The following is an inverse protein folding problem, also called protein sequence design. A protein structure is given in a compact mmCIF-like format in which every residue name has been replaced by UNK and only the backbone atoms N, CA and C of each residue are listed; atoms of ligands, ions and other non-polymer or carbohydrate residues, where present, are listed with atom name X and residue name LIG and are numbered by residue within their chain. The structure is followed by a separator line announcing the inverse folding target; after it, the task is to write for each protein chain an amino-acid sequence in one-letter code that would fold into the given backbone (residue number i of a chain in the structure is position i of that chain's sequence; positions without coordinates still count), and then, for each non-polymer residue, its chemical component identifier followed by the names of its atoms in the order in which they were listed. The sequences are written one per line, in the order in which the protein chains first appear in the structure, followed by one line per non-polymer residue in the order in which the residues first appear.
data_IF_739073242067
#
_entry.id   IF_739073242067
#
_cell.length_a   1.000
_cell.length_b   1.000
_cell.length_c   1.000
_cell.angle_alpha   90.00
_cell.angle_beta   90.00
_cell.angle_gamma   90.00
#
_symmetry.space_group_name_H-M   'P 1'
#
loop_
_entity.id
_entity.type
_entity.pdbx_description
1 polymer ?
#
# COMPACT_ATOMS: atom_id res chain seq x y z
N UNK A 1 13.04 1.38 -34.16
CA UNK A 1 11.51 0.80 -33.91
C UNK A 1 11.68 0.48 -32.15
N UNK A 2 11.25 0.86 -31.29
CA UNK A 2 11.68 0.84 -29.62
C UNK A 2 10.74 -0.49 -29.50
N UNK A 3 11.89 -1.65 -28.61
CA UNK A 3 11.68 -2.73 -27.95
C UNK A 3 10.81 -2.51 -26.64
N UNK A 4 9.78 -3.01 -26.18
CA UNK A 4 9.10 -2.88 -24.97
C UNK A 4 8.64 -4.44 -24.31
N UNK A 5 9.37 -5.00 -23.66
CA UNK A 5 9.41 -5.96 -23.00
C UNK A 5 8.35 -5.80 -21.53
N UNK A 6 6.99 -6.95 -22.04
CA UNK A 6 6.45 -7.10 -20.40
C UNK A 6 6.79 -8.33 -19.87
N UNK A 7 7.45 -8.27 -18.31
CA UNK A 7 7.82 -9.14 -17.33
C UNK A 7 7.03 -9.11 -16.76
N UNK A 8 5.75 -9.43 -17.20
CA UNK A 8 4.78 -10.05 -16.05
C UNK A 8 3.81 -10.57 -16.82
N UNK A 9 2.96 -11.84 -15.97
CA UNK A 9 1.33 -12.46 -16.60
C UNK A 9 0.31 -11.23 -17.34
N UNK A 10 -0.08 -11.15 -18.58
CA UNK A 10 -0.69 -10.50 -18.97
C UNK A 10 -2.05 -11.37 -19.64
N UNK A 11 -3.57 -10.87 -19.63
CA UNK A 11 -4.31 -11.87 -20.08
C UNK A 11 -4.33 -10.75 -21.45
N UNK A 12 -4.76 -11.31 -22.84
CA UNK A 12 -5.10 -11.22 -24.17
C UNK A 12 -5.37 -9.80 -24.59
N UNK A 13 -6.50 -9.20 -23.61
CA UNK A 13 -7.16 -8.47 -23.48
C UNK A 13 -5.96 -6.93 -23.35
N UNK A 14 -5.46 -7.17 -22.21
CA UNK A 14 -4.07 -6.59 -21.70
C UNK A 14 -2.95 -6.11 -23.04
N UNK A 15 -2.67 -7.34 -23.29
CA UNK A 15 -1.83 -7.32 -24.45
C UNK A 15 -2.13 -6.28 -25.85
N UNK A 16 -3.39 -6.84 -26.44
CA UNK A 16 -4.13 -6.10 -27.36
C UNK A 16 -4.16 -4.31 -26.74
N UNK A 17 -4.24 -3.98 -25.90
CA UNK A 17 -4.49 -2.74 -25.51
C UNK A 17 -3.14 -2.36 -25.29
N UNK A 18 -2.15 -2.76 -25.22
CA UNK A 18 -0.44 -2.21 -24.72
C UNK A 18 -0.19 -1.49 -26.06
N UNK A 19 -0.42 -3.05 -27.53
CA UNK A 19 0.05 -3.00 -28.27
C UNK A 19 -1.21 -1.43 -29.45
N UNK A 20 -1.85 -1.37 -29.03
CA UNK A 20 -3.11 -0.75 -29.89
C UNK A 20 -2.58 0.75 -29.63
N UNK A 21 -1.62 1.22 -28.47
CA UNK A 21 -1.55 2.23 -27.86
C UNK A 21 -0.41 2.63 -28.59
N UNK A 22 0.53 2.28 -29.32
CA UNK A 22 1.99 3.16 -30.57
C UNK A 22 1.76 1.53 -31.66
N UNK A 23 2.07 2.52 -32.36
CA UNK A 23 2.18 1.49 -34.02
C UNK A 23 3.61 1.49 -34.18
N UNK A 24 4.57 2.31 -33.08
CA UNK A 24 6.02 2.61 -34.02
C UNK A 24 6.82 2.04 -32.54
N UNK A 25 6.53 0.94 -31.86
CA UNK A 25 6.91 0.10 -30.84
C UNK A 25 6.84 -1.16 -31.12
N UNK A 26 7.64 -2.26 -30.85
CA UNK A 26 7.80 -3.55 -30.72
C UNK A 26 7.00 -3.86 -29.47
N UNK A 27 6.12 -4.93 -29.26
CA UNK A 27 6.02 -5.54 -28.37
C UNK A 27 6.28 -6.64 -27.94
N UNK A 28 7.03 -6.96 -26.67
CA UNK A 28 7.10 -8.49 -26.45
C UNK A 28 6.83 -9.25 -25.43
N UNK A 29 6.01 -9.99 -25.25
CA UNK A 29 5.51 -10.25 -23.84
C UNK A 29 5.90 -11.91 -23.44
N UNK A 30 7.12 -11.56 -22.80
CA UNK A 30 7.45 -12.86 -22.01
C UNK A 30 6.45 -13.29 -21.11
N UNK A 31 5.82 -13.09 -20.16
CA UNK A 31 4.81 -13.55 -19.23
C UNK A 31 5.21 -14.43 -18.07
N UNK A 32 6.36 -14.02 -17.93
CA UNK A 32 7.64 -14.27 -16.43
C UNK A 32 7.87 -13.24 -15.84
N UNK A 33 8.22 -13.09 -14.67
CA UNK A 33 8.67 -12.19 -13.65
C UNK A 33 9.92 -12.05 -13.54
N UNK A 34 10.87 -13.30 -13.77
CA UNK A 34 12.18 -12.58 -13.56
C UNK A 34 12.78 -13.52 -15.19
N UNK A 35 12.99 -12.68 -16.15
CA UNK A 35 13.52 -13.06 -17.27
C UNK A 35 15.11 -13.07 -16.74
N UNK A 36 15.87 -14.05 -18.11
CA UNK A 36 16.89 -13.73 -17.87
C UNK A 36 17.64 -12.38 -18.68
N UNK A 37 18.89 -11.99 -18.80
CA UNK A 37 19.72 -10.90 -19.02
C UNK A 37 19.62 -10.97 -21.09
N UNK A 38 19.70 -12.26 -21.22
CA UNK A 38 19.55 -12.30 -22.80
C UNK A 38 18.28 -12.18 -23.40
N UNK A 39 17.17 -12.25 -22.53
CA UNK A 39 15.77 -12.67 -22.88
C UNK A 39 14.99 -11.31 -23.14
N UNK A 40 16.47 -10.51 -22.70
CA UNK A 40 15.42 -8.70 -22.26
C UNK A 40 16.79 -7.69 -23.00
N UNK A 41 18.04 -7.89 -23.28
CA UNK A 41 19.32 -7.29 -23.38
C UNK A 41 19.03 -5.93 -24.48
N UNK A 42 18.14 -6.11 -25.56
CA UNK A 42 17.66 -5.43 -26.36
C UNK A 42 16.42 -4.40 -26.28
N UNK A 43 15.68 -4.47 -25.02
CA UNK A 43 14.57 -3.73 -24.42
C UNK A 43 15.39 -2.07 -24.95
N UNK A 44 14.24 -1.14 -24.98
CA UNK A 44 14.38 0.29 -25.13
C UNK A 44 13.52 0.18 -23.39
N UNK A 45 12.24 -0.30 -23.45
CA UNK A 45 11.45 -0.41 -22.18
C UNK A 45 11.19 -1.55 -21.58
N UNK A 46 11.10 -1.90 -20.12
CA UNK A 46 10.64 -3.01 -19.21
C UNK A 46 9.55 -2.71 -18.64
N UNK A 47 8.25 -3.21 -18.58
CA UNK A 47 7.24 -3.01 -17.94
C UNK A 47 7.20 -4.56 -16.93
N UNK A 48 7.08 -4.14 -15.85
CA UNK A 48 7.83 -5.13 -14.54
C UNK A 48 8.64 -5.43 -14.03
N UNK A 49 8.07 -5.75 -12.76
CA UNK A 49 9.45 -5.57 -11.64
C UNK A 49 10.85 -6.88 -11.87
N UNK A 50 11.69 -6.91 -12.68
CA UNK A 50 12.46 -7.74 -12.55
C UNK A 50 13.63 -6.55 -12.08
N UNK A 51 15.16 -7.86 -11.46
CA UNK A 51 15.76 -7.50 -10.80
C UNK A 51 16.69 -6.08 -10.88
N UNK A 52 17.21 -5.57 -9.97
CA UNK A 52 18.21 -4.19 -10.83
C UNK A 52 19.56 -4.74 -11.48
N UNK A 53 20.09 -5.64 -11.40
CA UNK A 53 20.93 -6.48 -11.81
C UNK A 53 21.02 -6.81 -13.25
N UNK A 54 19.92 -6.96 -13.95
CA UNK A 54 19.33 -7.29 -14.81
C UNK A 54 19.45 -5.79 -15.42
N UNK A 55 19.08 -4.69 -14.75
CA UNK A 55 18.27 -3.84 -15.92
C UNK A 55 19.56 -2.74 -16.03
N UNK A 56 20.75 -2.97 -14.95
CA UNK A 56 21.82 -2.17 -15.41
C UNK A 56 22.67 -2.63 -16.52
N UNK A 57 22.82 -4.39 -16.87
CA UNK A 57 23.29 -4.84 -17.91
C UNK A 57 22.58 -4.79 -19.63
N UNK A 58 21.28 -3.90 -19.63
CA UNK A 58 20.65 -3.51 -20.80
C UNK A 58 21.09 -2.24 -21.31
N UNK A 59 21.81 -2.21 -22.35
CA UNK A 59 22.25 -1.47 -22.62
C UNK A 59 21.42 -0.06 -23.04
N UNK A 60 20.55 -0.05 -23.90
CA UNK A 60 19.52 0.70 -24.48
C UNK A 60 18.05 1.10 -23.76
N UNK A 61 18.32 0.44 -22.51
CA UNK A 61 16.78 0.92 -21.60
C UNK A 61 17.18 2.21 -21.54
N UNK A 62 15.52 2.74 -21.28
CA UNK A 62 14.94 3.88 -21.36
C UNK A 62 14.44 4.18 -20.31
N UNK A 63 13.50 3.23 -20.25
CA UNK A 63 12.01 3.62 -19.06
C UNK A 63 11.84 2.12 -18.44
N UNK A 64 11.62 2.20 -17.38
CA UNK A 64 11.28 1.06 -16.72
C UNK A 64 9.62 1.24 -15.90
N UNK A 65 8.58 0.55 -16.33
CA UNK A 65 6.96 0.59 -15.61
C UNK A 65 6.97 -0.18 -14.53
N UNK A 66 7.57 -0.14 -13.06
CA UNK A 66 7.18 -1.12 -11.87
C UNK A 66 5.78 -1.65 -11.92
N UNK A 67 5.11 -2.33 -11.82
CA UNK A 67 3.62 -3.21 -12.09
C UNK A 67 3.21 -3.00 -9.93
N UNK A 68 4.27 -2.63 -9.34
CA UNK A 68 4.16 -2.29 -8.04
C UNK A 68 4.16 -0.98 -7.73
N UNK A 69 3.12 -0.43 -6.67
CA UNK A 69 2.78 1.30 -6.23
C UNK A 69 4.46 0.86 -5.60
N UNK A 70 5.01 0.32 -4.68
CA UNK A 70 6.62 0.61 -4.08
C UNK A 70 7.33 0.59 -4.74
N UNK A 71 8.53 1.46 -4.59
CA UNK A 71 9.83 1.47 -5.36
C UNK A 71 10.88 0.62 -4.84
N UNK A 72 10.79 0.34 -3.66
CA UNK A 72 11.97 0.05 -2.37
C UNK A 72 12.67 -1.11 -3.63
N UNK A 73 13.88 -0.87 -3.12
CA UNK A 73 15.13 -1.85 -4.25
C UNK A 73 15.22 -1.62 -5.49
N UNK A 74 14.53 -0.47 -6.35
CA UNK A 74 14.81 0.55 -7.16
C UNK A 74 14.99 1.38 -7.45
N UNK A 75 14.49 2.85 -6.39
CA UNK A 75 14.65 4.39 -6.28
C UNK A 75 15.52 4.22 -5.18
N UNK A 76 16.40 3.18 -4.46
CA UNK A 76 17.11 3.58 -3.36
C UNK A 76 18.15 2.68 -3.71
N UNK A 77 18.52 1.55 -4.93
CA UNK A 77 19.76 0.99 -5.05
C UNK A 77 20.12 1.76 -6.02
N UNK A 78 21.50 2.14 -5.34
CA UNK A 78 22.98 2.79 -5.87
C UNK A 78 22.86 2.12 -7.88
N UNK A 79 23.13 0.97 -7.39
CA UNK A 79 23.09 0.39 -9.10
C UNK A 79 22.09 0.61 -10.06
N UNK A 80 20.53 1.25 -9.81
CA UNK A 80 19.96 1.59 -10.25
C UNK A 80 20.61 2.29 -11.69
N UNK A 81 20.00 2.03 -12.67
CA UNK A 81 20.72 3.39 -14.41
C UNK A 81 20.20 4.40 -13.90
N UNK A 82 21.12 5.40 -13.61
CA UNK A 82 21.00 7.01 -13.66
C UNK A 82 20.61 7.50 -14.46
N UNK A 83 20.25 7.05 -16.13
CA UNK A 83 19.64 7.80 -17.26
C UNK A 83 18.50 6.93 -17.29
N UNK A 84 18.16 5.87 -16.88
CA UNK A 84 16.79 5.61 -17.00
C UNK A 84 15.53 6.12 -15.76
N UNK A 85 14.36 5.95 -16.56
CA UNK A 85 13.19 6.40 -16.30
C UNK A 85 12.99 5.77 -15.08
N UNK A 86 12.42 6.04 -14.41
CA UNK A 86 11.56 4.97 -13.02
C UNK A 86 10.18 5.59 -13.24
N UNK A 87 8.88 4.68 -13.51
CA UNK A 87 7.71 4.63 -12.62
C UNK A 87 7.14 4.07 -12.32
N UNK A 88 6.13 3.60 -11.40
CA UNK A 88 5.62 2.61 -10.31
C UNK A 88 3.90 2.79 -10.75
N UNK A 89 3.07 1.88 -10.39
CA UNK A 89 2.09 1.39 -10.48
C UNK A 89 1.03 2.25 -9.31
N UNK A 90 1.14 3.63 -8.72
CA UNK A 90 0.63 4.71 -8.17
C UNK A 90 -0.85 5.03 -8.36
N UNK A 91 -1.75 4.74 -7.62
CA UNK A 91 -2.80 4.86 -8.26
C UNK A 91 -4.06 2.94 -8.67
N UNK A 92 -3.30 2.77 -8.56
CA UNK A 92 -3.85 1.02 -9.21
C UNK A 92 -3.99 0.59 -8.14
N UNK A 93 -4.07 0.46 -6.77
CA UNK A 93 -4.32 -0.51 -5.93
C UNK A 93 -5.26 0.53 -5.16
N UNK A 94 -5.14 1.26 -4.96
CA UNK A 94 -6.07 1.75 -3.65
C UNK A 94 -7.19 1.73 -3.30
N UNK A 95 -8.13 1.24 -4.63
CA UNK A 95 -9.79 0.26 -4.32
C UNK A 95 -9.28 -0.91 -3.29
N UNK A 96 -8.92 -1.70 -4.31
CA UNK A 96 -8.91 -2.85 -4.13
C UNK A 96 -8.32 -3.13 -2.41
N UNK A 97 -7.09 -2.11 -1.92
CA UNK A 97 -6.60 -2.70 -0.51
C UNK A 97 -7.08 -1.78 0.34
N UNK A 98 -8.40 -0.48 0.02
CA UNK A 98 -8.73 -0.11 1.04
C UNK A 98 -10.28 -0.71 1.29
N UNK A 99 -10.88 -2.32 0.48
CA UNK A 99 -11.64 -2.60 0.59
C UNK A 99 -11.29 -3.76 1.34
N UNK A 100 -9.89 -4.58 1.37
CA UNK A 100 -9.26 -4.92 2.18
C UNK A 100 -9.30 -4.64 3.66
N UNK A 101 -8.50 -3.53 3.96
CA UNK A 101 -8.33 -3.00 5.03
C UNK A 101 -9.91 -2.65 5.65
N UNK A 102 -11.13 -2.08 5.13
CA UNK A 102 -12.46 -2.20 5.61
C UNK A 102 -12.95 -3.21 5.99
N UNK A 103 -12.58 -4.73 5.13
CA UNK A 103 -13.25 -5.64 5.70
C UNK A 103 -12.73 -6.72 6.53
N UNK A 104 -11.22 -6.04 7.15
CA UNK A 104 -10.69 -6.53 8.20
C UNK A 104 -10.72 -6.09 9.20
N UNK A 105 -11.00 -4.71 9.30
CA UNK A 105 -11.03 -3.65 10.72
C UNK A 105 -12.75 -4.17 10.91
N UNK A 106 -13.96 -4.28 9.69
CA UNK A 106 -15.44 -4.31 10.02
C UNK A 106 -14.86 -6.54 10.77
N UNK A 107 -14.40 -7.13 9.93
CA UNK A 107 -14.05 -8.63 10.98
C UNK A 107 -13.86 -7.93 12.48
N UNK A 108 -13.16 -7.59 12.48
CA UNK A 108 -12.46 -7.74 14.45
C UNK A 108 -13.57 -6.85 15.17
N UNK A 109 -14.33 -5.78 14.71
CA UNK A 109 -15.45 -4.94 15.31
C UNK A 109 -16.95 -5.65 15.37
N UNK A 110 -17.27 -6.78 14.39
CA UNK A 110 -18.12 -7.62 14.51
C UNK A 110 -17.86 -9.20 15.15
N UNK A 111 -16.71 -9.20 15.47
CA UNK A 111 -16.40 -10.44 16.14
C UNK A 111 -16.41 -11.89 14.83
N UNK A 112 -16.45 -11.56 14.03
CA UNK A 112 -16.89 -12.61 12.50
C UNK A 112 -15.74 -13.92 12.49
N UNK A 113 -14.29 -14.11 13.29
CA UNK A 113 -13.61 -15.14 13.76
C UNK A 113 -14.25 -15.94 14.02
N UNK A 114 -14.69 -15.40 15.66
CA UNK A 114 -15.66 -16.41 16.74
C UNK A 114 -17.06 -16.67 16.17
N UNK A 115 -18.08 -16.14 15.86
CA UNK A 115 -18.70 -16.41 14.93
C UNK A 115 -18.22 -17.80 13.89
N UNK A 116 -17.83 -17.48 13.00
CA UNK A 116 -17.14 -18.59 12.21
C UNK A 116 -16.69 -19.84 13.21
N UNK A 117 -16.02 -19.70 13.92
CA UNK A 117 -15.77 -20.85 15.27
C UNK A 117 -16.68 -21.65 15.60
N UNK A 118 -17.64 -21.16 16.06
CA UNK A 118 -18.79 -21.10 16.47
C UNK A 118 -19.89 -21.62 15.51
N UNK A 119 -20.00 -21.44 14.15
CA UNK A 119 -20.78 -22.49 13.23
C UNK A 119 -19.96 -23.49 12.92
N UNK A 120 -18.90 -23.38 13.06
CA UNK A 120 -17.88 -24.61 12.65
C UNK A 120 -18.14 -26.31 13.60
N UNK A 121 -18.53 -25.49 14.84
CA UNK A 121 -18.68 -26.31 15.69
C UNK A 121 -20.39 -26.77 15.90
N UNK A 122 -21.34 -26.09 15.19
CA UNK A 122 -23.32 -25.91 15.61
C UNK A 122 -23.22 -25.19 16.88
N UNK A 123 -22.70 -24.43 17.12
CA UNK A 123 -22.72 -23.97 18.41
C UNK A 123 -23.62 -22.18 18.09
N UNK A 124 -24.62 -22.05 18.84
CA UNK A 124 -25.33 -20.59 18.51
C UNK A 124 -24.72 -20.07 20.07
N UNK A 125 -23.92 -19.39 20.36
CA UNK A 125 -23.34 -18.56 21.39
C UNK A 125 -23.08 -17.03 20.92
N UNK A 126 -23.88 -15.99 21.99
CA UNK A 126 -22.76 -14.59 21.70
C UNK A 126 -21.40 -14.87 22.32
N UNK A 127 -20.93 -13.72 21.07
CA UNK A 127 -19.66 -13.55 21.62
C UNK A 127 -19.44 -11.86 21.93
N UNK A 128 -20.29 -11.31 22.54
CA UNK A 128 -20.51 -10.36 23.18
C UNK A 128 -20.89 -9.08 22.96
N UNK A 129 -20.75 -7.60 23.14
CA UNK A 129 -20.53 -6.74 22.83
C UNK A 129 -19.67 -6.06 21.51
N UNK A 130 -20.58 -5.78 20.37
CA UNK A 130 -19.85 -5.24 18.67
C UNK A 130 -19.82 -4.06 19.07
N UNK A 131 -18.46 -3.39 18.74
CA UNK A 131 -18.15 -2.04 18.26
C UNK A 131 -18.54 -1.72 16.64
N UNK A 132 -19.01 -0.63 16.26
CA UNK A 132 -19.24 0.03 14.72
C UNK A 132 -17.65 0.51 14.65
N UNK A 133 -17.75 0.76 13.27
CA UNK A 133 -16.82 2.36 12.44
C UNK A 133 -18.32 3.33 13.20
N UNK A 134 -19.24 3.18 12.68
CA UNK A 134 -19.88 4.82 12.79
C UNK A 134 -19.22 5.33 14.27
N UNK A 135 -19.01 6.40 14.43
CA UNK A 135 -18.50 7.71 14.78
C UNK A 135 -17.14 6.86 15.54
N UNK A 136 -16.29 6.19 15.12
CA UNK A 136 -14.70 5.89 15.38
C UNK A 136 -14.12 7.00 14.90
N UNK A 137 -13.09 6.96 15.75
CA UNK A 137 -11.48 7.54 15.51
C UNK A 137 -11.08 7.51 14.76
N UNK A 138 -10.82 7.16 13.23
CA UNK A 138 -9.56 6.55 12.42
C UNK A 138 -8.42 7.52 12.31
N UNK A 139 -7.44 7.30 12.76
CA UNK A 139 -5.69 7.73 12.44
C UNK A 139 -5.24 7.32 11.32
N UNK A 140 -5.56 7.95 9.95
CA UNK A 140 -4.63 7.30 9.15
C UNK A 140 -3.29 8.23 8.87
N UNK A 141 -2.25 7.16 8.86
CA UNK A 141 -1.19 7.39 8.48
C UNK A 141 -0.39 7.52 7.14
N UNK A 142 -0.50 8.62 6.56
CA UNK A 142 -0.01 8.95 4.47
C UNK A 142 -1.85 8.57 4.36
N UNK A 143 -2.13 9.64 3.73
CA UNK A 143 -2.92 9.85 2.63
C UNK A 143 -2.29 10.25 1.31
N UNK A 144 -1.67 9.06 0.94
CA UNK A 144 -1.57 8.93 -0.74
C UNK A 144 -2.75 8.22 -1.03
N UNK A 145 -2.61 7.37 -2.33
CA UNK A 145 -3.24 6.24 -3.23
C UNK A 145 -4.68 5.92 -1.99
N UNK A 146 -3.75 4.71 -0.95
CA UNK A 146 -4.63 4.34 -0.71
C UNK A 146 -5.51 4.43 0.95
N UNK A 147 -4.27 5.21 1.39
CA UNK A 147 -4.67 6.11 2.52
C UNK A 147 -6.39 6.76 2.22
N UNK A 148 -5.97 7.45 1.13
CA UNK A 148 -7.30 8.87 0.67
C UNK A 148 -8.61 7.52 0.11
N UNK A 149 -8.48 6.82 -0.49
CA UNK A 149 -9.54 5.69 -0.87
C UNK A 149 -10.24 4.62 0.33
N UNK A 150 -9.30 4.35 1.25
CA UNK A 150 -10.27 4.12 2.64
C UNK A 150 -10.50 5.19 3.39
N UNK A 151 -9.70 6.65 3.24
CA UNK A 151 -10.09 7.25 4.28
C UNK A 151 -11.84 7.77 3.50
N UNK A 152 -12.35 7.91 2.18
CA UNK A 152 -13.48 7.82 1.75
C UNK A 152 -14.57 7.02 2.02
N UNK A 153 -13.97 5.91 1.99
CA UNK A 153 -14.89 4.77 2.48
C UNK A 153 -15.54 4.63 3.88
N UNK A 154 -14.54 5.22 4.90
CA UNK A 154 -14.62 4.85 6.44
C UNK A 154 -15.55 6.09 6.81
N UNK A 155 -15.61 7.42 6.00
CA UNK A 155 -16.28 8.34 6.04
C UNK A 155 -17.57 8.45 5.56
N UNK A 156 -17.85 7.47 4.51
CA UNK A 156 -19.20 7.23 4.21
C UNK A 156 -19.73 6.60 5.22
N UNK A 157 -18.99 5.44 6.06
CA UNK A 157 -19.68 5.18 7.05
C UNK A 157 -19.59 5.64 8.62
N UNK A 158 -19.58 6.69 8.24
CA UNK A 158 -19.68 7.75 8.94
C UNK A 158 -18.73 7.76 10.43
N UNK A 159 -17.53 7.51 10.27
CA UNK A 159 -16.54 7.18 11.21
C UNK A 159 -16.18 8.81 10.93
N UNK A 160 -15.12 9.65 11.79
CA UNK A 160 -14.37 10.88 12.40
C UNK A 160 -12.95 10.19 11.44
N UNK A 161 -12.28 10.80 10.74
CA UNK A 161 -10.99 10.66 9.71
C UNK A 161 -10.37 11.75 10.47
N UNK A 162 -9.07 11.28 11.17
CA UNK A 162 -8.00 12.12 11.31
C UNK A 162 -6.87 11.59 10.41
N UNK A 163 -6.07 12.50 9.56
CA UNK A 163 -5.26 12.11 8.15
C UNK A 163 -3.61 12.63 8.83
N UNK A 164 -2.82 11.95 8.74
CA UNK A 164 -1.53 12.58 8.69
C UNK A 164 -0.63 12.46 7.60
N UNK A 165 -0.25 13.39 6.77
CA UNK A 165 0.75 13.78 5.74
C UNK A 165 1.93 14.68 6.05
N UNK A 166 2.47 14.50 4.94
CA UNK A 166 3.92 15.97 5.44
C UNK A 166 3.30 17.31 4.66
N UNK A 167 2.58 17.39 4.22
CA UNK A 167 2.22 18.57 3.39
C UNK A 167 0.54 18.87 3.71
N UNK A 168 0.14 19.40 4.23
CA UNK A 168 -1.31 19.89 4.71
C UNK A 168 -2.15 20.64 4.03
N UNK A 169 -1.78 21.44 2.73
CA UNK A 169 -2.03 22.00 1.72
C UNK A 169 -3.43 20.92 0.92
N UNK A 170 -4.72 21.63 1.27
CA UNK A 170 -5.46 20.99 0.45
C UNK A 170 -6.03 19.84 1.14
N UNK A 171 -7.13 20.04 2.35
CA UNK A 171 -7.41 19.28 2.96
C UNK A 171 -9.10 18.86 1.85
N UNK A 172 -9.01 17.45 1.80
CA UNK A 172 -10.31 16.85 1.95
C UNK A 172 -11.60 17.09 2.32
N UNK A 173 -12.75 16.89 1.50
CA UNK A 173 -14.35 17.32 2.32
C UNK A 173 -14.27 15.69 3.82
N UNK A 174 -13.67 14.37 2.85
CA UNK A 174 -14.06 13.48 4.03
C UNK A 174 -12.76 13.44 4.78
N UNK A 175 -11.86 14.16 5.16
CA UNK A 175 -11.08 14.17 6.21
C UNK A 175 -11.64 15.38 7.11
N UNK A 176 -11.69 14.87 8.47
CA UNK A 176 -12.08 15.90 9.73
C UNK A 176 -11.19 16.93 10.25
N UNK A 177 -9.81 16.18 10.45
CA UNK A 177 -8.72 16.61 10.65
C UNK A 177 -7.57 16.33 9.70
N UNK A 178 -6.81 17.21 9.68
CA UNK A 178 -5.51 17.27 9.11
C UNK A 178 -4.17 17.50 9.62
N UNK A 179 -3.12 16.90 9.90
CA UNK A 179 -2.00 17.36 10.55
C UNK A 179 -0.83 16.85 10.07
N UNK A 180 0.32 17.53 10.48
CA UNK A 180 1.56 16.48 10.53
C UNK A 180 2.03 15.76 11.05
N UNK A 181 3.31 15.17 11.21
CA UNK A 181 3.63 14.30 12.38
C UNK A 181 4.15 14.47 13.32
N UNK A 182 3.94 16.32 13.77
CA UNK A 182 4.17 16.66 15.03
C UNK A 182 3.01 16.22 15.88
N UNK A 183 2.43 15.76 15.33
CA UNK A 183 0.73 15.39 16.31
C UNK A 183 0.36 14.36 15.98
N UNK A 184 1.65 13.45 16.02
CA UNK A 184 0.85 11.89 15.48
C UNK A 184 1.23 11.31 17.02
N UNK A 185 1.47 11.76 18.41
CA UNK A 185 1.16 11.13 19.62
C UNK A 185 -0.19 11.80 20.39
N UNK A 186 -0.77 13.02 20.20
CA UNK A 186 -1.78 13.33 20.74
C UNK A 186 -2.93 12.71 19.45
N UNK A 187 -2.89 12.23 18.36
CA UNK A 187 -3.77 11.98 17.88
C UNK A 187 -4.00 10.22 17.82
N UNK A 188 -2.89 9.15 18.41
CA UNK A 188 -2.41 8.32 18.54
C UNK A 188 -3.90 7.77 20.29
N UNK A 189 -3.76 8.96 20.92
CA UNK A 189 -4.59 8.37 21.88
C UNK A 189 -5.92 8.78 21.71
N UNK A 190 -5.65 9.32 20.66
CA UNK A 190 -7.96 8.91 20.57
C UNK A 190 -8.25 8.33 19.75
N UNK A 191 -7.17 7.59 18.97
CA UNK A 191 -7.64 6.55 17.97
C UNK A 191 -8.17 5.07 18.24
N UNK A 192 -9.42 4.72 17.62
CA UNK A 192 -10.12 3.47 17.92
C UNK A 192 -9.83 2.45 17.09
N UNK A 193 -9.16 3.41 15.78
CA UNK A 193 -8.79 2.53 14.50
C UNK A 193 -6.99 3.48 14.33
N UNK A 194 -6.28 2.62 13.85
CA UNK A 194 -5.37 3.16 13.19
C UNK A 194 -4.63 2.55 11.92
N UNK A 195 -4.60 3.37 11.02
CA UNK A 195 -4.33 2.77 9.55
C UNK A 195 -3.41 3.44 8.89
N UNK A 196 -2.04 2.51 8.56
CA UNK A 196 -0.90 2.78 7.71
C UNK A 196 -0.88 2.39 6.36
N UNK A 197 -0.61 3.09 5.93
CA UNK A 197 0.34 3.00 4.33
C UNK A 197 1.20 4.22 4.03
N UNK A 198 1.96 4.22 5.01
CA UNK A 198 3.52 5.09 5.01
C UNK A 198 4.29 4.25 4.03
N UNK A 199 4.91 4.78 3.18
CA UNK A 199 5.79 3.85 2.35
C UNK A 199 7.18 3.85 3.23
N UNK A 200 7.68 2.94 3.35
CA UNK A 200 9.64 2.74 4.16
C UNK A 200 10.33 3.64 3.66
N UNK A 201 10.65 4.41 4.55
CA UNK A 201 12.10 5.35 4.74
C UNK A 201 12.86 5.82 5.81
N UNK A 202 13.84 6.23 5.71
CA UNK A 202 14.65 6.52 7.31
C UNK A 202 13.10 7.40 8.00
N UNK A 203 12.87 8.48 7.32
CA UNK A 203 11.60 9.39 8.73
C UNK A 203 10.54 8.27 8.78
N UNK A 204 10.15 7.22 8.32
CA UNK A 204 8.94 5.98 8.73
C UNK A 204 9.59 4.60 9.45
N UNK A 205 10.67 4.45 9.58
CA UNK A 205 11.61 3.83 10.43
C UNK A 205 11.41 3.16 11.52
N UNK A 206 10.55 2.51 12.46
CA UNK A 206 10.26 2.24 13.62
C UNK A 206 9.53 3.94 13.93
N UNK A 207 8.55 4.41 13.33
CA UNK A 207 7.61 5.24 13.83
C UNK A 207 7.07 4.89 14.63
N UNK A 208 6.67 3.88 14.98
CA UNK A 208 5.66 3.81 16.02
C UNK A 208 6.47 2.21 16.82
N UNK A 209 7.67 3.40 17.54
CA UNK A 209 8.25 2.82 19.22
C UNK A 209 7.47 2.77 20.17
N UNK A 210 8.28 2.09 21.36
CA UNK A 210 7.66 2.12 22.29
C UNK A 210 7.17 3.08 23.47
N UNK A 211 7.62 4.37 22.98
CA UNK A 211 7.21 5.70 23.13
C UNK A 211 6.29 5.85 22.58
N UNK A 212 5.77 5.60 21.25
CA UNK A 212 4.83 5.78 20.58
C UNK A 212 3.13 5.28 21.11
N UNK A 213 3.63 4.17 21.18
CA UNK A 213 2.93 2.94 22.15
C UNK A 213 2.64 3.65 23.45
N UNK A 214 3.01 4.05 24.45
CA UNK A 214 2.95 4.63 25.73
C UNK A 214 1.28 5.80 25.67
N UNK A 215 1.71 6.35 24.21
CA UNK A 215 0.03 7.30 23.70
C UNK A 215 -0.55 6.86 23.35
N UNK A 216 -0.80 5.33 23.50
CA UNK A 216 -2.06 4.54 22.72
C UNK A 216 -2.70 4.71 24.23
N UNK A 217 -4.15 5.15 24.19
CA UNK A 217 -4.95 5.06 25.84
C UNK A 217 -5.94 3.96 25.65
N UNK A 218 -6.18 3.72 24.19
CA UNK A 218 -7.31 2.81 23.88
C UNK A 218 -6.74 1.52 23.40
N UNK A 219 -7.66 0.13 23.26
CA UNK A 219 -7.13 -0.73 22.51
C UNK A 219 -7.51 -0.70 20.99
N UNK A 220 -6.98 0.29 20.01
CA UNK A 220 -7.30 0.18 18.82
C UNK A 220 -7.31 -0.59 17.67
N UNK A 221 -8.11 -0.69 16.62
CA UNK A 221 -7.56 -1.55 16.08
C UNK A 221 -6.38 -1.12 14.84
N UNK A 222 -4.90 -1.98 14.89
CA UNK A 222 -3.86 -1.76 14.30
C UNK A 222 -3.86 -2.39 12.74
N UNK A 223 -4.16 -1.55 11.43
CA UNK A 223 -3.85 -2.13 10.36
C UNK A 223 -2.82 -1.25 9.35
N UNK A 224 -1.54 -2.55 9.18
CA UNK A 224 -0.60 -2.11 8.46
C UNK A 224 -0.33 -2.34 7.34
N UNK A 225 -0.69 -1.68 6.26
CA UNK A 225 -0.22 -1.86 4.56
C UNK A 225 0.61 -1.16 3.71
N UNK A 226 1.28 -0.81 4.64
CA UNK A 226 2.35 -0.11 4.25
C UNK A 226 4.07 -0.67 4.01
N UNK A 227 4.96 -0.97 4.89
CA UNK A 227 5.69 -1.20 5.44
C UNK A 227 6.15 -2.07 6.66
N UNK A 228 6.46 -3.31 7.03
CA UNK A 228 6.52 -3.98 7.98
C UNK A 228 7.66 -2.95 8.94
N UNK A 229 8.84 -1.84 8.46
CA UNK A 229 9.51 -1.59 8.97
C UNK A 229 8.97 -0.39 9.94
N UNK A 230 7.59 -0.10 9.75
CA UNK A 230 7.02 0.97 10.98
C UNK A 230 6.77 0.61 11.75
N UNK A 231 7.23 -0.15 12.64
CA UNK A 231 7.28 -0.98 14.15
C UNK A 231 8.03 -2.01 13.68
N UNK A 232 8.51 -2.26 15.58
CA UNK A 232 9.62 -3.60 15.29
C UNK A 232 8.60 -4.43 15.79
N UNK A 233 8.72 -5.99 15.61
CA UNK A 233 7.72 -6.60 15.55
C UNK A 233 8.03 -7.33 17.37
N UNK A 234 8.90 -7.29 18.23
CA UNK A 234 9.19 -7.18 19.54
C UNK A 234 8.50 -6.32 20.29
N UNK A 235 8.52 -4.86 19.81
CA UNK A 235 7.34 -3.71 20.50
C UNK A 235 5.85 -3.81 20.04
N UNK A 236 5.58 -4.49 18.85
CA UNK A 236 3.98 -4.93 18.48
C UNK A 236 3.53 -6.08 19.89
N UNK A 237 4.47 -7.33 19.79
CA UNK A 237 4.25 -7.86 21.05
C UNK A 237 4.08 -7.94 22.07
N UNK A 238 4.58 -6.24 22.83
CA UNK A 238 5.17 -6.01 23.94
C UNK A 238 3.26 -4.79 24.28
N UNK A 239 2.28 -4.69 23.22
CA UNK A 239 1.63 -3.86 23.17
C UNK A 239 0.63 -4.42 23.64
#
# INVERSE_FOLDING_TARGET
MKKIYTCMPLKEKHKKLLESSSSNCEFIHLGQIKPSLEQVKDANVIIGNIPVDILKNIPNLEFVQLNSAGTNGYSDNPDFPKNVLLANATGAYGVAISECILAGILTLLKHIPSYIKNQSNREWKDEGSVKSIYNSNILVLGLGDIGKEFSKRAYAMGAHITGIKRNIKDKPDYIDKLCTMDSLYDELEKADVIVSSLPGSKATYHLLDEKALTHIKKQPIFVNVGRGSLIDSKVLENA
#
